data_IF_583266390881
#
_entry.id   IF_583266390881
#
_cell.length_a   1.000
_cell.length_b   1.000
_cell.length_c   1.000
_cell.angle_alpha   90.00
_cell.angle_beta   90.00
_cell.angle_gamma   90.00
#
_symmetry.space_group_name_H-M   'P 1'
#
loop_
_entity.id
_entity.type
_entity.pdbx_description
1 polymer ?
#
# COMPACT_ATOMS: atom_id res chain seq x y z
N UNK A 1 -9.73 -9.99 9.53
CA UNK A 1 -11.01 -9.54 10.09
C UNK A 1 -11.12 -8.13 8.85
N UNK A 2 -10.73 -7.63 7.90
CA UNK A 2 -11.30 -6.89 6.97
C UNK A 2 -11.88 -7.48 5.62
N UNK A 3 -11.89 -8.76 5.82
CA UNK A 3 -11.85 -9.27 4.45
C UNK A 3 -13.41 -10.44 4.75
N UNK A 4 -13.80 -9.36 5.53
CA UNK A 4 -15.46 -10.62 5.84
C UNK A 4 -16.32 -9.17 5.85
N UNK A 5 -16.34 -8.15 5.16
CA UNK A 5 -16.86 -6.68 5.24
C UNK A 5 -16.15 -6.20 3.85
N UNK A 6 -16.56 -5.67 2.46
CA UNK A 6 -16.43 -5.00 1.42
C UNK A 6 -16.33 -3.44 1.74
N UNK A 7 -16.59 -2.91 2.62
CA UNK A 7 -16.42 -1.77 3.25
C UNK A 7 -16.76 -1.89 4.32
N UNK A 8 -15.89 -0.81 5.29
CA UNK A 8 -15.45 -0.25 6.57
C UNK A 8 -15.61 1.15 6.82
N UNK A 9 -16.23 1.83 8.18
CA UNK A 9 -16.31 3.35 8.63
C UNK A 9 -14.92 3.41 9.26
N UNK A 10 -14.22 4.45 10.21
CA UNK A 10 -13.49 4.43 10.67
C UNK A 10 -13.99 3.84 12.38
N UNK A 11 -15.25 4.15 12.55
CA UNK A 11 -16.08 3.73 13.68
C UNK A 11 -15.81 1.97 13.84
N UNK A 12 -15.99 1.60 12.90
CA UNK A 12 -16.95 -0.01 12.42
C UNK A 12 -15.11 -0.10 12.61
N UNK A 13 -13.98 -0.05 11.89
CA UNK A 13 -12.54 0.08 12.26
C UNK A 13 -11.73 -0.08 13.65
N UNK A 14 -12.11 0.78 14.17
CA UNK A 14 -11.65 1.01 15.49
C UNK A 14 -12.48 -0.06 16.73
N UNK A 15 -13.54 -0.19 16.23
CA UNK A 15 -14.21 -1.00 17.40
C UNK A 15 -13.93 -2.71 16.46
N UNK A 16 -13.48 -3.32 16.00
CA UNK A 16 -12.91 -4.69 14.74
C UNK A 16 -11.24 -4.61 15.68
N UNK A 17 -10.90 -3.52 15.69
CA UNK A 17 -9.41 -3.79 16.64
C UNK A 17 -9.74 -3.94 17.89
N UNK A 18 -10.69 -3.11 19.06
CA UNK A 18 -10.66 -3.17 20.17
C UNK A 18 -11.24 -4.47 20.84
N UNK A 19 -12.26 -5.11 19.34
CA UNK A 19 -12.43 -6.66 19.98
C UNK A 19 -11.48 -7.45 20.16
N UNK A 20 -10.46 -7.63 19.23
CA UNK A 20 -9.26 -8.60 18.66
C UNK A 20 -8.72 -8.62 20.20
N UNK A 21 -8.49 -7.53 21.18
CA UNK A 21 -8.17 -7.18 22.49
C UNK A 21 -6.36 -7.24 21.86
N UNK A 22 -5.64 -7.19 21.06
CA UNK A 22 -4.39 -7.29 20.90
C UNK A 22 -3.09 -6.15 21.09
N UNK A 23 -3.97 -5.06 21.74
CA UNK A 23 -3.42 -3.88 22.45
C UNK A 23 -3.61 -3.88 23.69
N UNK A 24 -2.97 -3.94 24.79
CA UNK A 24 -3.04 -3.71 26.11
C UNK A 24 -3.48 -2.35 26.25
N UNK A 25 -3.14 -1.94 25.67
CA UNK A 25 -3.03 -0.17 26.16
C UNK A 25 -4.79 0.16 25.08
N UNK A 26 -5.46 1.13 26.14
CA UNK A 26 -6.50 1.58 25.07
C UNK A 26 -5.53 2.07 23.69
N UNK A 27 -6.52 1.95 22.64
CA UNK A 27 -6.14 2.23 21.15
C UNK A 27 -7.15 3.37 20.82
N UNK A 28 -7.09 4.44 20.58
CA UNK A 28 -7.30 5.51 20.19
C UNK A 28 -8.30 5.81 18.73
N UNK A 29 -8.86 6.22 18.98
CA UNK A 29 -9.79 6.78 17.78
C UNK A 29 -8.64 7.68 16.41
N UNK A 30 -7.94 8.19 17.20
CA UNK A 30 -6.89 9.30 16.72
C UNK A 30 -5.67 8.24 15.87
N UNK A 31 -5.70 7.56 16.56
CA UNK A 31 -4.25 6.55 16.13
C UNK A 31 -4.92 5.58 14.98
N UNK A 32 -5.85 4.78 15.03
CA UNK A 32 -6.99 4.05 14.06
C UNK A 32 -6.80 5.34 12.68
N UNK A 33 -7.05 6.19 13.10
CA UNK A 33 -7.10 7.36 11.35
C UNK A 33 -5.82 7.44 11.12
N UNK A 34 -4.78 8.06 11.82
CA UNK A 34 -3.42 7.50 11.79
C UNK A 34 -3.36 6.93 10.51
N UNK A 35 -2.88 5.91 11.12
CA UNK A 35 -2.72 4.18 10.60
C UNK A 35 -3.98 4.22 9.29
N UNK A 36 -5.24 4.48 9.12
CA UNK A 36 -6.12 4.57 8.13
C UNK A 36 -5.50 4.98 6.76
N UNK A 37 -4.76 6.58 6.91
CA UNK A 37 -4.10 7.47 6.34
C UNK A 37 -3.09 6.60 5.91
N UNK A 38 -1.93 6.14 6.28
CA UNK A 38 -0.89 5.96 6.45
C UNK A 38 -1.50 4.86 4.98
N UNK A 39 -2.35 3.58 5.18
CA UNK A 39 -2.83 2.65 4.50
C UNK A 39 -3.41 2.81 2.92
N UNK A 40 -3.93 4.25 3.44
CA UNK A 40 -4.46 5.01 1.96
C UNK A 40 -3.13 5.54 0.93
N UNK A 41 -2.06 5.91 1.66
CA UNK A 41 -1.17 6.75 0.97
C UNK A 41 0.01 5.63 0.28
N UNK A 42 0.10 4.31 1.05
CA UNK A 42 0.03 2.58 0.42
C UNK A 42 -0.61 2.07 -0.44
N UNK A 43 -1.79 2.71 -0.58
CA UNK A 43 -2.32 2.74 -1.76
C UNK A 43 -3.38 1.17 -1.46
N UNK A 44 -3.34 0.56 -0.43
CA UNK A 44 -3.91 -0.50 0.19
C UNK A 44 -4.62 -0.24 0.26
N UNK A 45 -5.18 0.13 1.05
CA UNK A 45 -6.92 0.94 1.34
C UNK A 45 -7.41 2.13 0.68
N UNK A 46 -8.46 2.11 0.33
CA UNK A 46 -9.35 3.09 -0.79
C UNK A 46 -10.43 4.17 0.19
N UNK A 47 -10.51 5.16 0.38
CA UNK A 47 -11.47 5.93 0.92
C UNK A 47 -12.15 6.37 -0.14
N UNK A 48 -13.40 6.27 0.18
CA UNK A 48 -14.89 6.10 -0.69
C UNK A 48 -15.70 7.05 0.38
N UNK A 49 -17.08 7.51 -0.40
CA UNK A 49 -18.01 8.33 0.26
C UNK A 49 -19.31 7.36 0.16
N UNK A 50 -20.32 6.69 1.31
CA UNK A 50 -21.07 6.09 1.29
C UNK A 50 -22.07 6.58 -0.19
N UNK A 51 -22.85 5.73 -0.88
CA UNK A 51 -23.92 6.44 -2.10
C UNK A 51 -24.94 5.39 -1.17
N UNK A 52 -25.38 4.68 0.02
CA UNK A 52 -26.28 4.88 0.92
C UNK A 52 -26.96 3.28 0.21
N UNK A 53 -26.30 2.80 -0.77
CA UNK A 53 -26.63 1.59 -1.87
C UNK A 53 -25.75 0.44 -1.26
N UNK A 54 -26.51 -0.90 -1.90
CA UNK A 54 -25.65 -2.21 -1.70
C UNK A 54 -24.56 -2.12 -0.78
N UNK A 55 -23.31 -2.30 -1.06
CA UNK A 55 -22.28 -2.95 0.56
C UNK A 55 -22.20 -1.35 1.05
N UNK A 56 -23.16 -0.22 0.35
CA UNK A 56 -23.11 0.31 1.93
C UNK A 56 -24.34 0.87 2.31
N UNK A 57 -25.44 0.25 1.98
CA UNK A 57 -26.80 0.22 2.50
C UNK A 57 -26.94 0.17 4.13
N UNK A 58 -25.81 -0.01 4.97
CA UNK A 58 -26.08 -0.09 6.16
C UNK A 58 -25.18 1.44 6.94
N UNK A 59 -24.77 2.65 5.75
CA UNK A 59 -24.27 3.74 6.44
C UNK A 59 -24.78 5.20 5.69
N UNK A 60 -24.76 5.29 6.17
CA UNK A 60 -25.44 7.06 5.94
C UNK A 60 -24.77 7.85 4.58
N UNK A 61 -25.57 7.95 3.54
CA UNK A 61 -24.98 8.81 2.94
C UNK A 61 -24.14 9.50 2.96
N UNK A 62 -23.13 9.93 2.00
CA UNK A 62 -21.83 10.95 2.34
C UNK A 62 -20.73 10.76 3.25
N UNK A 63 -21.65 9.64 4.26
CA UNK A 63 -20.05 9.22 5.42
C UNK A 63 -18.76 8.40 4.59
N UNK A 64 -17.99 8.95 5.21
CA UNK A 64 -16.49 8.46 4.25
C UNK A 64 -16.50 7.04 5.21
N UNK A 65 -15.87 6.10 4.14
CA UNK A 65 -15.85 5.17 4.26
C UNK A 65 -14.50 4.29 3.48
N UNK A 66 -13.82 3.23 3.88
CA UNK A 66 -12.84 2.57 3.32
C UNK A 66 -13.15 1.11 2.78
N UNK A 67 -12.36 0.61 1.92
CA UNK A 67 -12.36 -0.31 1.36
C UNK A 67 -10.70 -0.93 1.02
N UNK A 68 -10.52 -2.42 1.38
CA UNK A 68 -9.29 -2.59 0.94
C UNK A 68 -9.33 -2.62 -0.75
N UNK A 69 -8.20 -2.49 -1.58
CA UNK A 69 -8.10 -2.75 -2.75
C UNK A 69 -8.21 -4.62 -2.95
N UNK A 70 -9.13 -4.85 -3.33
CA UNK A 70 -9.41 -6.39 -3.19
C UNK A 70 -8.27 -7.18 -4.20
N UNK A 71 -7.77 -8.29 -3.20
CA UNK A 71 -6.65 -8.84 -4.71
C UNK A 71 -7.50 -9.80 -5.41
N UNK A 72 -7.91 -9.12 -6.36
CA UNK A 72 -8.88 -9.36 -7.88
C UNK A 72 -7.69 -10.05 -8.29
N UNK A 73 -7.78 -11.43 -8.72
CA UNK A 73 -6.98 -12.82 -8.83
C UNK A 73 -5.73 -11.97 -9.84
N UNK A 74 -4.55 -12.47 -9.48
CA UNK A 74 -3.59 -12.51 -10.51
C UNK A 74 -3.29 -11.64 -10.99
N UNK A 75 -3.61 -10.16 -10.97
CA UNK A 75 -3.92 -8.90 -12.43
C UNK A 75 -3.53 -7.91 -12.01
N UNK A 76 -3.97 -7.80 -9.99
CA UNK A 76 -4.16 -6.72 -9.07
C UNK A 76 -2.82 -6.08 -8.55
N UNK A 77 -1.65 -6.73 -8.68
CA UNK A 77 -0.69 -6.29 -7.90
C UNK A 77 0.02 -5.15 -8.91
N UNK A 78 0.20 -3.78 -8.55
CA UNK A 78 1.05 -2.90 -9.37
C UNK A 78 2.15 -3.75 -9.61
N UNK A 79 2.21 -4.12 -11.34
CA UNK A 79 3.37 -4.72 -11.45
C UNK A 79 4.56 -3.69 -11.73
N UNK A 80 5.30 -4.09 -10.12
CA UNK A 80 7.24 -3.46 -10.60
C UNK A 80 7.28 -2.84 -11.83
N UNK A 81 7.29 -1.56 -11.80
CA UNK A 81 8.15 -0.71 -13.56
C UNK A 81 9.20 -1.74 -13.39
N UNK A 82 9.69 -1.88 -14.73
CA UNK A 82 10.69 -2.57 -15.56
C UNK A 82 12.24 -1.63 -15.02
N UNK A 83 12.44 -0.49 -14.83
CA UNK A 83 13.30 0.18 -14.19
C UNK A 83 13.35 -0.43 -12.70
N UNK A 84 11.96 -0.69 -11.87
CA UNK A 84 12.46 -0.90 -10.70
C UNK A 84 12.49 -2.49 -10.45
N UNK A 85 12.88 -3.29 -11.78
CA UNK A 85 13.15 -4.29 -11.55
C UNK A 85 14.39 -4.23 -11.60
N UNK A 86 15.23 -3.79 -12.27
CA UNK A 86 16.23 -3.69 -12.48
C UNK A 86 17.71 -2.70 -11.83
N UNK A 87 18.99 -3.10 -11.59
CA UNK A 87 19.35 -2.73 -10.25
C UNK A 87 19.99 -1.09 -10.75
N UNK A 88 19.46 -0.52 -12.33
CA UNK A 88 19.76 0.81 -13.07
C UNK A 88 18.64 1.58 -12.12
N UNK A 89 17.45 1.39 -11.79
CA UNK A 89 16.30 2.00 -11.56
C UNK A 89 16.55 2.55 -10.47
N UNK A 90 17.30 2.03 -9.42
CA UNK A 90 17.30 2.40 -7.94
C UNK A 90 19.18 2.65 -7.60
N UNK A 91 19.75 2.83 -8.99
CA UNK A 91 21.36 2.93 -8.49
C UNK A 91 21.18 4.75 -8.24
N UNK A 92 21.74 5.22 -7.41
CA UNK A 92 22.13 6.48 -6.58
C UNK A 92 22.98 7.38 -7.25
N UNK A 93 23.71 6.65 -8.05
CA UNK A 93 25.02 7.19 -9.44
C UNK A 93 24.35 7.15 -10.45
N UNK A 94 22.66 6.35 -11.16
CA UNK A 94 23.04 6.52 -12.14
C UNK A 94 23.30 7.56 -13.06
N UNK A 95 23.13 8.90 -13.06
CA UNK A 95 23.57 10.38 -13.67
C UNK A 95 24.86 10.51 -14.19
N UNK A 96 25.91 9.64 -13.40
CA UNK A 96 27.30 9.50 -13.17
C UNK A 96 27.61 8.74 -14.44
N UNK A 97 26.83 7.52 -14.65
CA UNK A 97 26.91 6.18 -15.23
C UNK A 97 26.86 6.59 -16.80
N UNK A 98 28.35 6.34 -17.19
CA UNK A 98 28.53 6.91 -19.08
C UNK A 98 29.29 5.29 -19.36
N UNK A 99 29.73 5.19 -20.98
CA UNK A 99 30.27 3.91 -21.61
C UNK A 99 31.75 4.19 -20.73
N UNK A 100 32.10 5.29 -20.95
CA UNK A 100 33.78 5.30 -20.92
C UNK A 100 34.11 6.21 -19.77
N UNK A 101 33.01 6.36 -18.30
CA UNK A 101 33.70 6.82 -17.13
C UNK A 101 33.94 6.14 -16.01
N UNK A 102 34.47 6.59 -15.25
CA UNK A 102 34.79 6.03 -13.87
C UNK A 102 33.62 4.96 -13.50
N UNK A 103 32.15 5.35 -13.37
CA UNK A 103 30.99 4.93 -13.30
C UNK A 103 30.65 4.19 -14.79
N UNK A 104 30.44 3.08 -14.85
CA UNK A 104 30.53 2.30 -16.38
C UNK A 104 30.03 1.56 -16.21
N UNK A 105 28.66 1.15 -17.30
CA UNK A 105 27.69 -0.01 -17.10
C UNK A 105 29.30 -1.53 -17.09
N UNK A 106 29.60 -1.13 -18.37
CA UNK A 106 30.90 -2.64 -18.41
C UNK A 106 31.86 -3.02 -17.37
N UNK A 107 31.74 -2.04 -16.52
CA UNK A 107 32.43 -2.43 -15.47
C UNK A 107 31.40 -2.28 -13.92
N UNK A 108 30.18 -2.38 -13.99
CA UNK A 108 29.20 -1.87 -12.72
C UNK A 108 29.32 -3.17 -12.00
N UNK A 109 29.68 -2.78 -10.82
CA UNK A 109 29.85 -4.25 -9.92
C UNK A 109 28.21 -4.30 -9.39
N UNK A 110 27.32 -3.45 -9.27
CA UNK A 110 25.91 -3.55 -8.94
C UNK A 110 24.94 -4.84 -10.07
N UNK A 111 25.47 -4.20 -11.83
CA UNK A 111 25.09 -4.97 -12.74
C UNK A 111 25.03 -6.47 -12.45
N UNK A 112 26.55 -6.75 -12.22
CA UNK A 112 27.49 -8.16 -11.94
C UNK A 112 26.47 -9.02 -11.49
N UNK A 113 26.88 -8.53 -9.71
CA UNK A 113 26.12 -8.97 -8.66
C UNK A 113 24.71 -9.21 -9.20
N UNK A 114 23.42 -8.57 -10.11
CA UNK A 114 22.47 -8.64 -9.90
C UNK A 114 21.85 -9.87 -11.40
N UNK A 115 23.14 -9.52 -11.77
CA UNK A 115 23.52 -11.02 -12.91
C UNK A 115 23.88 -12.38 -12.46
N UNK A 116 24.27 -12.48 -11.68
CA UNK A 116 25.47 -13.52 -10.98
C UNK A 116 24.06 -14.44 -10.05
N UNK A 117 22.89 -14.20 -9.49
CA UNK A 117 21.93 -14.83 -9.06
C UNK A 117 21.12 -16.09 -10.23
#
# INVERSE_FOLDING_TARGET
>A
MIYQHKVGTLEGIADAIRKTKIFKTEFTKQQTEEIVRDLVLDNRVVEVKSTGMGEFASIQIGKVCYKCKSKGGTRGETKVGAMASIPCGVCPRISQCTPDGIISPSTCVYFAKWLDF
#
